data_IF_756311408656
#
_entry.id   IF_756311408656
#
_cell.length_a   1.000
_cell.length_b   1.000
_cell.length_c   1.000
_cell.angle_alpha   90.00
_cell.angle_beta   90.00
_cell.angle_gamma   90.00
#
_symmetry.space_group_name_H-M   'P 1'
#
loop_
_entity.id
_entity.type
_entity.pdbx_description
1 polymer ?
#
# COMPACT_ATOMS: atom_id res chain seq x y z
N UNK A 1 -1.93 27.79 -3.35
CA UNK A 1 -2.52 28.76 -2.01
C UNK A 1 -3.19 27.41 -1.23
N UNK A 2 -3.91 26.66 -1.29
CA UNK A 2 -4.23 25.96 -0.30
C UNK A 2 -3.21 24.80 0.04
N UNK A 3 -2.39 24.04 -0.41
CA UNK A 3 -1.33 23.77 0.32
C UNK A 3 -0.21 24.10 1.11
N UNK A 4 0.06 25.76 0.83
CA UNK A 4 0.73 26.48 1.39
C UNK A 4 0.26 26.81 2.88
N UNK A 5 -1.21 27.16 3.03
CA UNK A 5 -1.74 27.47 4.25
C UNK A 5 -1.99 26.69 5.00
N UNK A 6 -1.64 24.44 4.26
CA UNK A 6 -1.99 23.26 5.35
C UNK A 6 -0.12 23.57 5.87
N UNK A 7 0.94 23.58 4.91
CA UNK A 7 2.25 23.67 5.27
C UNK A 7 2.77 24.59 6.86
N UNK A 8 2.06 25.77 6.36
CA UNK A 8 1.92 26.85 7.35
C UNK A 8 1.67 26.33 8.87
N UNK A 9 0.09 25.78 8.73
CA UNK A 9 -0.36 24.97 9.75
C UNK A 9 0.09 24.58 10.42
N UNK A 10 0.72 22.89 9.73
CA UNK A 10 1.22 21.93 9.97
C UNK A 10 2.48 22.19 10.79
N UNK A 11 3.21 23.18 10.19
CA UNK A 11 4.63 23.78 10.76
C UNK A 11 4.14 24.46 12.37
N UNK A 12 3.48 25.37 12.41
CA UNK A 12 3.15 26.13 13.46
C UNK A 12 2.51 25.32 14.38
N UNK A 13 1.87 24.20 14.08
CA UNK A 13 1.38 23.55 15.12
C UNK A 13 1.96 22.08 15.31
N UNK A 14 3.25 21.68 15.53
CA UNK A 14 4.46 20.33 14.98
C UNK A 14 3.50 19.35 14.31
N UNK A 15 3.43 19.50 13.04
CA UNK A 15 2.21 18.54 11.97
C UNK A 15 1.38 17.49 12.61
N UNK A 16 0.51 18.07 13.27
CA UNK A 16 -0.63 17.48 14.25
C UNK A 16 -1.39 16.77 13.10
N UNK A 17 -1.43 16.27 11.68
CA UNK A 17 -2.27 15.57 10.77
C UNK A 17 -1.42 14.82 10.12
N UNK A 18 -2.01 13.96 9.93
CA UNK A 18 -1.78 13.11 8.13
C UNK A 18 -2.72 13.32 7.45
N UNK A 19 -2.29 13.34 5.92
CA UNK A 19 -3.26 13.67 5.08
C UNK A 19 -3.62 12.29 4.14
N UNK A 20 -4.93 11.79 3.69
CA UNK A 20 -5.00 11.13 2.89
C UNK A 20 -5.92 11.11 1.53
N UNK A 21 -5.92 11.43 0.30
CA UNK A 21 -6.62 12.16 -0.44
C UNK A 21 -6.40 11.18 -2.16
N UNK A 22 -8.00 11.10 -2.86
CA UNK A 22 -8.02 10.71 -4.22
C UNK A 22 -7.35 11.32 -5.18
N UNK A 23 -6.49 11.13 -6.09
CA UNK A 23 -6.20 11.75 -6.85
C UNK A 23 -5.78 11.51 -8.33
N UNK A 24 -6.08 12.08 -9.47
CA UNK A 24 -5.44 11.93 -10.84
C UNK A 24 -4.17 11.22 -11.17
N UNK A 25 -4.27 10.64 -11.47
CA UNK A 25 -2.83 9.98 -12.31
C UNK A 25 -2.08 11.38 -13.26
N UNK A 26 -2.51 12.81 -13.53
CA UNK A 26 -2.44 13.78 -13.70
C UNK A 26 -1.37 14.16 -12.87
N UNK A 27 -0.53 13.78 -11.79
CA UNK A 27 0.20 14.34 -10.51
C UNK A 27 1.31 13.96 -11.45
N UNK A 28 1.04 12.62 -12.22
CA UNK A 28 2.67 12.41 -13.34
C UNK A 28 3.14 13.09 -14.23
N UNK A 29 2.46 14.04 -14.57
CA UNK A 29 2.73 15.09 -15.67
C UNK A 29 4.18 16.32 -14.92
N UNK A 30 4.67 16.82 -15.96
CA UNK A 30 6.10 16.68 -15.29
C UNK A 30 5.56 18.83 -14.52
N UNK A 31 4.71 19.38 -15.30
CA UNK A 31 4.00 20.56 -15.11
C UNK A 31 3.45 20.85 -13.50
N UNK A 32 3.05 18.87 -12.79
CA UNK A 32 2.21 19.41 -11.66
C UNK A 32 3.60 18.74 -11.01
N UNK A 33 4.92 18.50 -11.06
CA UNK A 33 5.94 17.67 -10.35
C UNK A 33 5.88 18.31 -8.72
N UNK A 34 6.02 20.09 -9.15
CA UNK A 34 6.31 20.76 -7.75
C UNK A 34 4.82 20.65 -6.59
N UNK A 35 4.05 20.31 -7.36
CA UNK A 35 2.36 20.03 -6.36
C UNK A 35 2.71 18.54 -5.36
N UNK A 36 3.47 17.66 -5.79
CA UNK A 36 3.90 16.44 -5.02
C UNK A 36 4.44 16.58 -3.61
N UNK A 37 5.64 17.60 -4.04
CA UNK A 37 6.64 17.90 -2.92
C UNK A 37 6.06 18.50 -1.80
N UNK A 38 5.51 19.35 -2.64
CA UNK A 38 3.99 20.19 -1.55
C UNK A 38 3.21 19.70 -0.96
N UNK A 39 2.47 18.87 -1.95
CA UNK A 39 1.88 17.79 -0.93
C UNK A 39 2.09 16.80 0.44
N UNK A 40 3.67 16.46 0.18
CA UNK A 40 4.69 15.85 1.05
C UNK A 40 4.90 16.61 2.46
N UNK A 41 5.00 17.90 2.22
CA UNK A 41 5.36 18.60 3.21
C UNK A 41 4.01 19.65 3.90
N UNK A 42 3.31 19.40 3.06
CA UNK A 42 1.54 19.51 4.24
C UNK A 42 1.24 18.07 4.76
N UNK A 43 1.84 17.16 4.49
CA UNK A 43 1.54 16.06 5.65
C UNK A 43 0.87 14.67 4.88
N UNK A 44 1.18 15.00 3.39
CA UNK A 44 0.31 13.93 2.92
C UNK A 44 0.86 12.51 2.81
N UNK A 45 0.35 11.35 3.47
CA UNK A 45 1.26 10.38 3.54
C UNK A 45 0.88 9.33 2.72
N UNK A 46 -0.32 9.56 2.02
CA UNK A 46 -0.94 8.43 1.41
C UNK A 46 -1.53 8.82 0.10
N UNK A 47 -1.94 8.49 -1.03
CA UNK A 47 -2.41 8.96 -2.03
C UNK A 47 -3.40 7.64 -2.66
N UNK A 48 -4.70 7.66 -2.87
CA UNK A 48 -5.49 6.59 -3.72
C UNK A 48 -5.62 6.98 -5.64
N UNK A 49 -5.08 6.26 -6.25
CA UNK A 49 -5.13 6.32 -7.89
C UNK A 49 -6.33 5.38 -8.43
N UNK A 50 -7.16 5.92 -8.96
CA UNK A 50 -7.86 5.24 -9.78
C UNK A 50 -6.98 5.32 -11.02
N UNK A 51 -5.93 3.86 -11.17
CA UNK A 51 -5.43 3.66 -12.12
C UNK A 51 -6.31 2.73 -13.43
N UNK A 52 -7.27 2.42 -12.96
CA UNK A 52 -8.26 1.12 -13.55
C UNK A 52 -8.16 0.03 -14.38
N UNK A 53 -6.84 0.27 -14.88
CA UNK A 53 -6.37 -1.01 -15.67
C UNK A 53 -5.20 -0.40 -16.23
N UNK A 54 -4.36 -1.22 -16.68
CA UNK A 54 -2.78 -0.83 -17.37
C UNK A 54 -2.94 -1.34 -18.50
N UNK A 55 -3.95 -2.03 -19.61
CA UNK A 55 -4.44 -1.88 -20.63
C UNK A 55 -4.99 -0.87 -20.94
N UNK A 56 -3.93 0.02 -22.00
CA UNK A 56 -5.03 0.95 -22.99
C UNK A 56 -5.87 0.92 -24.06
N UNK A 57 -6.36 -0.36 -24.02
CA UNK A 57 -7.46 -1.00 -25.17
C UNK A 57 -8.46 -1.18 -24.03
N UNK A 58 -8.43 -1.81 -22.99
CA UNK A 58 -9.10 -1.72 -21.56
C UNK A 58 -9.67 -0.23 -21.52
N UNK A 59 -8.69 0.81 -21.17
CA UNK A 59 -8.91 2.15 -20.73
C UNK A 59 -9.53 2.79 -21.57
N UNK A 60 -9.83 2.75 -23.19
CA UNK A 60 -10.26 3.43 -24.07
C UNK A 60 -11.62 2.56 -24.12
N UNK A 61 -11.97 1.34 -24.06
CA UNK A 61 -13.33 0.55 -24.04
C UNK A 61 -14.28 1.22 -22.50
N UNK A 62 -13.23 1.71 -21.99
CA UNK A 62 -14.37 2.31 -20.64
C UNK A 62 -14.16 3.74 -20.36
N UNK A 63 -13.90 4.46 -22.12
CA UNK A 63 -13.85 6.27 -21.77
C UNK A 63 -13.33 6.39 -21.18
N UNK A 64 -12.30 5.94 -20.36
CA UNK A 64 -11.00 6.58 -19.66
C UNK A 64 -9.49 6.87 -20.11
N UNK A 65 -9.84 8.06 -21.58
CA UNK A 65 -9.07 8.66 -22.30
C UNK A 65 -8.08 9.35 -21.52
N UNK A 66 -8.55 9.74 -20.09
CA UNK A 66 -7.35 10.64 -19.41
C UNK A 66 -6.53 9.79 -18.88
N UNK A 67 -6.39 8.63 -18.35
CA UNK A 67 -5.57 7.60 -17.77
C UNK A 67 -4.43 6.74 -18.96
N UNK A 68 -4.62 7.34 -20.26
CA UNK A 68 -4.02 6.91 -21.40
C UNK A 68 -2.99 8.12 -21.51
N UNK A 69 -2.97 9.58 -21.22
CA UNK A 69 -2.46 10.54 -21.82
C UNK A 69 -1.08 10.21 -20.76
N UNK A 70 -1.23 10.12 -19.88
CA UNK A 70 -0.22 9.88 -18.55
C UNK A 70 0.57 8.73 -18.38
N UNK A 71 1.71 8.02 -18.19
CA UNK A 71 1.63 6.97 -17.72
C UNK A 71 1.68 7.12 -16.53
N UNK A 72 0.75 5.82 -15.67
CA UNK A 72 0.84 5.74 -14.27
C UNK A 72 1.78 5.26 -13.44
N UNK A 73 2.91 4.75 -14.39
CA UNK A 73 4.03 3.76 -13.39
C UNK A 73 4.54 5.53 -13.13
N UNK A 74 4.79 6.41 -14.03
CA UNK A 74 5.95 8.13 -13.43
C UNK A 74 4.88 8.28 -12.66
N UNK A 75 3.68 8.22 -12.38
CA UNK A 75 2.76 8.74 -10.88
C UNK A 75 3.19 8.77 -9.85
N UNK A 76 3.23 6.74 -9.82
CA UNK A 76 3.66 6.08 -8.97
C UNK A 76 4.64 6.33 -7.80
N UNK A 77 5.89 6.43 -9.47
CA UNK A 77 7.28 6.29 -8.96
C UNK A 77 7.71 7.92 -8.53
N UNK A 78 6.83 8.90 -9.17
CA UNK A 78 6.97 10.10 -8.46
C UNK A 78 6.62 10.71 -6.52
N UNK A 79 5.35 9.52 -7.13
CA UNK A 79 4.72 9.81 -5.42
C UNK A 79 5.85 8.92 -4.07
N UNK A 80 6.33 7.93 -4.78
CA UNK A 80 6.68 6.72 -4.12
C UNK A 80 8.20 7.80 -3.86
N UNK A 81 9.08 8.53 -4.46
CA UNK A 81 10.30 9.07 -4.26
C UNK A 81 10.34 10.33 -3.55
N UNK A 82 8.49 10.73 -2.94
CA UNK A 82 8.34 11.90 -2.40
C UNK A 82 7.62 10.95 -0.62
N UNK A 83 7.75 9.98 -0.44
CA UNK A 83 7.36 9.16 0.85
C UNK A 83 5.79 9.07 0.41
N UNK A 84 5.40 9.27 -0.39
CA UNK A 84 3.96 9.58 -0.67
C UNK A 84 3.05 7.96 -1.06
N UNK A 85 2.91 7.25 0.39
CA UNK A 85 1.98 5.51 -0.39
C UNK A 85 1.20 5.87 -1.19
N UNK A 86 1.45 4.93 -2.06
CA UNK A 86 0.19 4.98 -3.46
C UNK A 86 -0.84 3.77 -3.13
N UNK A 87 -2.23 3.94 -2.73
CA UNK A 87 -3.39 2.76 -3.01
C UNK A 87 -3.59 3.15 -4.16
N UNK A 88 -3.73 2.12 -5.41
CA UNK A 88 -3.88 1.85 -6.69
C UNK A 88 -5.37 1.05 -6.88
N UNK A 89 -6.32 1.74 -7.60
CA UNK A 89 -7.52 0.93 -7.59
C UNK A 89 -7.82 0.60 -9.38
N UNK A 90 -7.99 -1.26 -9.37
CA UNK A 90 -8.26 -1.38 -10.44
C UNK A 90 -9.66 -1.98 -10.76
N UNK A 91 -10.45 -2.11 -11.98
CA UNK A 91 -11.32 -2.63 -12.37
C UNK A 91 -11.40 -3.96 -13.38
N UNK A 92 -11.27 -4.96 -13.24
CA UNK A 92 -11.43 -6.60 -13.84
C UNK A 92 -12.96 -7.08 -14.25
N UNK A 93 -12.76 -7.13 -15.82
CA UNK A 93 -14.60 -7.63 -16.21
C UNK A 93 -15.21 -6.79 -17.03
N UNK A 94 -14.49 -5.65 -17.48
CA UNK A 94 -15.25 -4.91 -18.31
C UNK A 94 -15.06 -5.83 -20.10
N UNK A 95 -15.77 -5.27 -21.08
CA UNK A 95 -15.79 -5.88 -22.33
C UNK A 95 -14.39 -5.87 -23.25
N UNK A 96 -13.36 -4.96 -22.70
CA UNK A 96 -11.84 -5.02 -23.61
C UNK A 96 -11.46 -5.79 -22.46
N UNK A 97 -11.55 -6.27 -21.11
CA UNK A 97 -10.76 -7.23 -20.76
C UNK A 97 -10.75 -8.44 -21.15
N UNK A 98 -9.33 -9.12 -21.21
CA UNK A 98 -9.01 -10.61 -21.28
C UNK A 98 -8.46 -11.14 -20.43
N UNK A 99 -8.04 -12.61 -20.29
CA UNK A 99 -7.36 -13.24 -19.11
C UNK A 99 -5.81 -12.46 -19.39
N UNK A 100 -5.35 -11.96 -20.03
CA UNK A 100 -3.81 -11.47 -20.23
C UNK A 100 -4.07 -10.26 -19.40
N UNK A 101 -5.22 -9.68 -19.40
CA UNK A 101 -5.13 -8.49 -18.78
C UNK A 101 -4.70 -8.73 -16.87
N UNK A 102 -5.45 -9.91 -17.02
CA UNK A 102 -5.35 -10.25 -14.87
C UNK A 102 -3.75 -10.31 -14.63
N UNK A 103 -3.21 -10.84 -15.85
CA UNK A 103 -1.59 -10.90 -15.66
C UNK A 103 -0.48 -9.50 -16.05
N UNK A 104 -1.23 -8.49 -16.64
CA UNK A 104 -1.32 -7.11 -16.88
C UNK A 104 -1.11 -6.33 -15.58
N UNK A 105 -2.16 -6.73 -14.65
CA UNK A 105 -2.86 -5.96 -13.70
C UNK A 105 -1.88 -6.13 -12.39
N UNK A 106 -1.62 -8.02 -12.52
CA UNK A 106 -0.66 -7.73 -11.26
C UNK A 106 0.77 -7.77 -11.57
N UNK A 107 1.48 -7.76 -12.89
CA UNK A 107 3.02 -7.01 -13.14
C UNK A 107 2.91 -5.48 -12.55
N UNK A 108 1.74 -5.11 -13.61
CA UNK A 108 1.88 -3.48 -12.97
C UNK A 108 2.08 -3.32 -11.51
N UNK A 109 1.21 -3.95 -10.68
CA UNK A 109 1.50 -4.10 -9.38
C UNK A 109 2.68 -4.19 -8.89
N UNK A 110 2.91 -5.32 -8.96
CA UNK A 110 4.56 -6.09 -8.31
C UNK A 110 5.88 -5.02 -9.43
N UNK A 111 6.04 -4.70 -10.39
CA UNK A 111 7.18 -4.11 -10.88
C UNK A 111 6.97 -2.49 -10.31
N UNK A 112 5.82 -2.14 -9.80
CA UNK A 112 5.72 -0.23 -9.22
C UNK A 112 5.82 -0.59 -8.04
N UNK A 113 5.58 -1.94 -7.41
CA UNK A 113 5.91 -1.52 -5.99
C UNK A 113 4.93 -1.49 -5.21
N UNK A 114 3.37 -1.23 -5.79
CA UNK A 114 2.20 -1.25 -5.10
C UNK A 114 2.24 -1.42 -4.30
N UNK A 115 2.00 -1.46 -2.76
CA UNK A 115 1.67 -2.02 -1.69
C UNK A 115 0.34 -2.40 -1.22
N UNK A 116 -0.02 -1.49 -1.36
CA UNK A 116 -1.16 -1.66 -1.33
C UNK A 116 -2.93 -1.57 -2.85
N UNK A 117 -3.04 -2.21 -2.77
CA UNK A 117 -3.75 -2.54 -4.45
C UNK A 117 -5.24 -2.85 -4.23
N UNK A 118 -6.47 -2.22 -4.59
CA UNK A 118 -7.69 -2.60 -4.75
C UNK A 118 -7.94 -3.16 -5.78
N UNK A 119 -8.31 -4.29 -6.36
CA UNK A 119 -8.76 -4.99 -7.57
C UNK A 119 -10.15 -5.17 -6.54
N UNK A 120 -11.27 -4.45 -7.75
CA UNK A 120 -12.69 -5.05 -8.20
C UNK A 120 -12.95 -5.47 -9.10
N UNK A 121 -13.96 -6.53 -9.40
CA UNK A 121 -15.01 -6.60 -10.37
C UNK A 121 -15.53 -5.90 -10.85
N UNK A 122 -16.04 -5.37 -12.57
CA UNK A 122 -16.95 -4.60 -12.37
C UNK A 122 -18.08 -4.67 -11.52
N UNK A 123 -18.57 -3.58 -11.47
CA UNK A 123 -19.99 -3.61 -11.29
C UNK A 123 -20.76 -2.37 -11.77
N UNK A 124 -22.17 -2.76 -11.88
CA UNK A 124 -23.05 -1.69 -12.61
C UNK A 124 -23.41 -0.91 -11.73
N UNK A 125 -23.11 0.31 -11.35
CA UNK A 125 -24.30 1.36 -10.78
C UNK A 125 -25.00 1.58 -11.01
N UNK A 126 -26.41 1.43 -10.09
CA UNK A 126 -27.49 1.75 -10.89
C UNK A 126 -27.63 3.34 -11.17
N UNK A 127 -28.28 3.79 -12.40
CA UNK A 127 -28.43 4.91 -12.56
C UNK A 127 -27.33 5.92 -13.58
N UNK A 128 -25.98 4.63 -13.43
CA UNK A 128 -24.94 5.37 -14.76
C UNK A 128 -25.18 4.76 -16.14
N UNK A 129 -24.27 5.24 -16.84
CA UNK A 129 -24.51 4.82 -18.15
C UNK A 129 -24.24 3.48 -18.36
N UNK A 130 -23.35 3.32 -18.10
CA UNK A 130 -23.09 1.32 -17.98
C UNK A 130 -24.04 0.75 -17.47
N UNK A 131 -24.64 0.73 -16.28
CA UNK A 131 -25.79 0.29 -16.09
C UNK A 131 -27.13 0.20 -17.29
N UNK A 132 -27.83 1.41 -17.73
CA UNK A 132 -28.14 1.69 -18.94
C UNK A 132 -28.11 0.53 -19.91
N UNK A 133 -26.64 0.89 -20.69
CA UNK A 133 -25.92 -0.06 -21.33
C UNK A 133 -26.43 -1.47 -21.72
N UNK A 134 -26.30 -2.43 -20.52
CA UNK A 134 -26.49 -3.02 -19.63
C UNK A 134 -27.49 -4.08 -19.60
N UNK A 135 -28.34 -3.15 -19.20
CA UNK A 135 -29.36 -3.04 -19.29
C UNK A 135 -30.54 -3.49 -20.60
N UNK A 136 -30.22 -2.28 -21.51
CA UNK A 136 -30.33 -2.65 -22.75
C UNK A 136 -30.28 -3.82 -23.37
N UNK A 137 -28.68 -4.16 -23.57
CA UNK A 137 -28.49 -5.24 -24.06
C UNK A 137 -29.14 -6.56 -23.34
N UNK A 138 -29.61 -6.68 -22.46
CA UNK A 138 -30.26 -7.61 -21.74
C UNK A 138 -28.99 -8.44 -20.95
N UNK A 139 -27.80 -7.39 -20.55
CA UNK A 139 -27.15 -8.61 -19.66
C UNK A 139 -26.66 -8.53 -17.91
N UNK A 140 -27.96 -7.28 -17.66
CA UNK A 140 -28.11 -7.03 -16.14
C UNK A 140 -28.58 -8.47 -15.66
N UNK A 141 -28.49 -8.80 -14.24
CA UNK A 141 -28.57 -10.04 -13.46
C UNK A 141 -29.52 -9.24 -12.38
N UNK A 142 -30.79 -9.25 -12.51
CA UNK A 142 -31.27 -8.49 -10.87
C UNK A 142 -31.26 -9.67 -9.72
N UNK A 143 -31.45 -8.72 -8.94
CA UNK A 143 -30.95 -9.32 -7.09
C UNK A 143 -29.97 -9.34 -6.90
N UNK A 144 -28.99 -9.12 -7.05
CA UNK A 144 -27.41 -8.82 -6.57
C UNK A 144 -27.38 -7.50 -5.77
N UNK A 145 -26.35 -7.67 -4.79
CA UNK A 145 -25.80 -6.44 -3.79
C UNK A 145 -24.94 -5.85 -4.89
N UNK A 146 -25.34 -4.42 -5.29
CA UNK A 146 -24.63 -3.98 -6.26
C UNK A 146 -22.97 -3.14 -5.11
N UNK A 147 -23.29 -3.05 -4.10
CA UNK A 147 -21.92 -2.82 -3.11
C UNK A 147 -20.83 -4.22 -2.98
N UNK A 148 -21.03 -5.70 -3.14
CA UNK A 148 -19.97 -6.46 -3.56
C UNK A 148 -19.44 -6.71 -4.54
N UNK A 149 -18.18 -6.21 -4.48
CA UNK A 149 -17.67 -6.80 -5.78
C UNK A 149 -16.48 -7.33 -5.43
N UNK A 150 -16.35 -8.34 -4.26
CA UNK A 150 -14.89 -8.69 -3.84
C UNK A 150 -15.66 -10.73 -4.56
N UNK A 151 -16.85 -10.66 -3.99
CA UNK A 151 -17.75 -11.95 -3.75
C UNK A 151 -17.64 -12.95 -5.06
N UNK A 152 -18.25 -14.03 -4.77
CA UNK A 152 -18.17 -14.78 -6.44
C UNK A 152 -19.76 -14.53 -6.87
N UNK A 153 -20.45 -13.52 -6.76
CA UNK A 153 -21.89 -12.72 -7.69
C UNK A 153 -21.71 -11.81 -8.52
N UNK A 154 -21.77 -11.74 -9.70
CA UNK A 154 -22.07 -10.88 -10.90
C UNK A 154 -23.01 -10.32 -10.98
N UNK A 155 -23.16 -9.01 -11.35
CA UNK A 155 -24.29 -7.93 -11.45
C UNK A 155 -24.63 -8.05 -12.98
N UNK A 156 -23.90 -8.79 -13.97
CA UNK A 156 -24.00 -8.75 -15.35
C UNK A 156 -23.08 -9.71 -15.60
N UNK A 157 -23.69 -10.29 -17.25
CA UNK A 157 -22.66 -11.30 -17.80
C UNK A 157 -22.00 -10.60 -18.65
N UNK A 158 -20.57 -10.83 -18.27
CA UNK A 158 -19.71 -10.57 -18.92
C UNK A 158 -19.25 -10.88 -20.20
N UNK A 159 -18.59 -10.46 -21.19
CA UNK A 159 -18.09 -10.52 -22.56
C UNK A 159 -17.62 -12.02 -22.40
N UNK A 160 -16.63 -12.44 -20.98
CA UNK A 160 -15.55 -13.10 -21.61
C UNK A 160 -15.71 -14.26 -20.73
N UNK A 161 -17.53 -14.41 -20.54
CA UNK A 161 -17.57 -15.46 -19.54
C UNK A 161 -17.46 -15.79 -18.59
N UNK A 162 -18.31 -15.84 -17.42
CA UNK A 162 -18.44 -15.69 -15.86
C UNK A 162 -17.45 -16.87 -15.12
N UNK A 163 -17.04 -17.85 -15.91
CA UNK A 163 -15.51 -18.75 -15.43
C UNK A 163 -14.54 -18.26 -15.39
N UNK A 164 -14.08 -17.11 -16.67
CA UNK A 164 -13.36 -16.68 -17.22
C UNK A 164 -12.56 -15.34 -16.20
N UNK A 165 -14.13 -14.80 -15.95
CA UNK A 165 -13.63 -13.43 -15.18
C UNK A 165 -12.96 -14.11 -13.72
N UNK A 166 -14.08 -15.10 -12.96
CA UNK A 166 -14.01 -15.63 -12.22
C UNK A 166 -12.48 -15.93 -11.73
N UNK A 167 -12.01 -16.89 -12.54
CA UNK A 167 -10.58 -17.49 -12.10
C UNK A 167 -9.32 -16.79 -12.76
N UNK A 168 -9.75 -15.52 -13.38
CA UNK A 168 -8.92 -14.43 -13.60
C UNK A 168 -8.97 -13.50 -12.80
N UNK A 169 -10.12 -13.06 -11.79
CA UNK A 169 -10.13 -12.01 -10.31
C UNK A 169 -9.48 -12.73 -9.61
N UNK A 170 -9.54 -14.58 -9.34
CA UNK A 170 -8.98 -15.26 -8.16
C UNK A 170 -7.74 -15.18 -8.63
N UNK A 171 -6.87 -15.56 -9.73
CA UNK A 171 -5.56 -15.16 -10.26
C UNK A 171 -5.00 -13.78 -9.55
N UNK A 172 -5.51 -12.90 -10.03
CA UNK A 172 -4.91 -11.67 -9.56
C UNK A 172 -5.35 -11.72 -7.88
N UNK A 173 -5.84 -11.79 -7.17
CA UNK A 173 -5.68 -12.37 -5.67
C UNK A 173 -4.79 -12.81 -5.29
N UNK A 174 -4.72 -13.95 -6.06
CA UNK A 174 -3.55 -15.21 -5.37
C UNK A 174 -2.08 -14.21 -5.87
N UNK A 175 -2.12 -14.17 -6.76
CA UNK A 175 -0.78 -13.65 -6.94
C UNK A 175 -0.46 -12.24 -6.56
N UNK A 176 -1.47 -11.39 -6.36
CA UNK A 176 -0.79 -10.20 -4.95
C UNK A 176 -0.89 -10.23 -3.99
N UNK A 177 -1.68 -11.02 -3.24
CA UNK A 177 -1.71 -11.25 -1.74
C UNK A 177 -0.90 -12.35 -1.19
N UNK A 178 -0.18 -13.41 -1.66
CA UNK A 178 0.57 -14.27 -1.57
C UNK A 178 1.65 -13.41 -0.21
N UNK A 179 2.42 -13.88 0.25
CA UNK A 179 3.48 -13.59 1.30
C UNK A 179 4.49 -13.00 0.70
N UNK A 180 5.05 -13.34 -0.14
CA UNK A 180 6.44 -13.32 -1.43
C UNK A 180 6.00 -12.24 -2.04
N UNK A 181 4.90 -11.92 -2.75
CA UNK A 181 4.54 -10.98 -3.19
C UNK A 181 4.56 -9.68 -2.57
N UNK A 182 3.85 -10.07 -1.51
CA UNK A 182 3.82 -8.58 -0.36
C UNK A 182 5.13 -8.04 -0.05
N UNK A 183 6.23 -9.05 0.44
CA UNK A 183 7.39 -9.11 0.57
C UNK A 183 7.96 -8.42 -0.25
N UNK A 184 8.02 -8.73 -1.51
CA UNK A 184 8.86 -8.31 -2.54
C UNK A 184 8.56 -6.88 -2.44
N UNK A 185 7.09 -6.42 -2.85
CA UNK A 185 6.62 -4.93 -2.92
C UNK A 185 6.77 -4.18 -1.66
N UNK A 186 6.72 -4.34 -0.80
CA UNK A 186 7.43 -3.45 0.31
C UNK A 186 8.84 -3.68 0.37
N UNK A 187 9.49 -4.38 0.05
CA UNK A 187 10.69 -4.28 -0.20
C UNK A 187 11.42 -3.02 -0.88
N UNK A 188 10.78 -3.61 -2.53
CA UNK A 188 10.75 -2.27 -3.34
C UNK A 188 10.24 -0.80 -3.08
N UNK A 189 8.95 -1.06 -2.60
CA UNK A 189 8.80 0.66 -2.22
C UNK A 189 9.83 1.46 -1.02
N UNK A 190 10.61 0.24 0.20
CA UNK A 190 11.32 1.08 0.68
C UNK A 190 12.42 1.42 -0.17
N UNK A 191 13.07 0.44 -0.83
CA UNK A 191 14.39 0.85 -1.92
C UNK A 191 14.20 2.09 -2.95
N UNK A 192 12.67 2.57 -2.97
CA UNK A 192 12.58 3.79 -3.56
C UNK A 192 12.50 5.13 -2.46
N UNK A 193 12.11 4.62 -1.33
CA UNK A 193 11.66 5.92 -0.42
C UNK A 193 12.76 6.78 -0.26
N UNK A 194 12.94 7.94 -0.05
CA UNK A 194 14.33 8.89 0.05
C UNK A 194 13.77 9.03 2.32
N UNK A 195 14.28 7.96 2.67
CA UNK A 195 14.37 8.31 3.99
C UNK A 195 14.71 9.62 4.26
N UNK A 196 15.22 10.34 4.02
CA UNK A 196 15.43 11.70 4.37
C UNK A 196 14.40 12.38 4.47
N UNK A 197 13.46 12.21 4.00
CA UNK A 197 11.86 12.62 4.39
C UNK A 197 11.54 12.36 5.36
N UNK A 198 11.66 11.58 6.31
CA UNK A 198 11.15 11.37 7.38
C UNK A 198 11.94 11.70 8.18
N UNK A 199 12.41 12.29 8.97
CA UNK A 199 13.79 13.34 9.52
C UNK A 199 12.42 14.12 10.54
N UNK A 200 12.57 13.81 11.70
CA UNK A 200 12.04 15.35 12.95
C UNK A 200 10.70 14.38 13.56
N UNK A 201 10.01 13.99 12.92
CA UNK A 201 9.03 13.02 13.89
C UNK A 201 9.90 12.53 14.83
N UNK A 202 9.87 12.75 15.84
CA UNK A 202 9.98 11.44 17.23
C UNK A 202 8.51 10.81 17.03
N UNK A 203 8.63 9.35 17.19
CA UNK A 203 7.54 8.66 17.15
C UNK A 203 7.31 8.48 18.47
N UNK A 204 6.18 8.65 19.08
CA UNK A 204 5.24 8.96 20.26
C UNK A 204 5.58 7.78 21.01
N UNK A 205 5.53 7.02 22.10
CA UNK A 205 5.75 6.26 23.12
C UNK A 205 4.09 5.21 22.38
N UNK A 206 3.06 5.58 22.69
CA UNK A 206 1.99 5.19 22.05
C UNK A 206 2.29 4.74 20.96
N UNK A 207 2.77 4.67 19.35
CA UNK A 207 3.02 4.65 18.34
C UNK A 207 3.73 3.61 18.71
N UNK A 208 5.32 3.41 18.90
CA UNK A 208 5.85 2.67 19.41
C UNK A 208 5.21 1.54 20.31
N UNK A 209 4.69 1.46 21.22
CA UNK A 209 3.79 0.38 21.58
C UNK A 209 3.26 -0.81 20.52
N UNK A 210 2.19 0.39 19.72
CA UNK A 210 1.43 -0.03 18.70
C UNK A 210 2.28 -0.68 17.80
N UNK A 211 3.29 -0.60 16.97
CA UNK A 211 4.64 -1.15 16.14
C UNK A 211 4.69 -2.59 16.85
N UNK A 212 5.13 -2.60 18.20
CA UNK A 212 5.54 -3.69 19.20
C UNK A 212 4.77 -4.88 19.43
N UNK A 213 2.91 -4.65 19.65
CA UNK A 213 1.75 -4.96 19.59
C UNK A 213 1.79 -5.88 18.39
N UNK A 214 1.70 -5.06 16.78
CA UNK A 214 2.07 -5.42 15.60
C UNK A 214 2.42 -6.60 15.55
N UNK A 215 4.18 -6.26 15.96
CA UNK A 215 5.18 -7.00 16.07
C UNK A 215 4.85 -8.65 16.33
N UNK A 216 4.29 -8.19 17.72
CA UNK A 216 3.73 -9.70 18.57
C UNK A 216 2.92 -10.04 17.91
N UNK A 217 1.84 -9.45 17.50
CA UNK A 217 0.37 -10.18 16.52
C UNK A 217 0.88 -11.01 15.30
N UNK A 218 1.96 -10.50 14.60
CA UNK A 218 2.01 -10.63 13.36
C UNK A 218 3.29 -11.67 12.92
N UNK A 219 4.16 -11.71 13.89
CA UNK A 219 5.56 -12.35 14.03
C UNK A 219 5.31 -13.60 15.05
N UNK A 220 5.11 -12.81 16.47
CA UNK A 220 5.04 -14.53 17.21
C UNK A 220 3.84 -15.27 17.54
N UNK A 221 2.93 -14.25 17.41
CA UNK A 221 0.98 -15.46 16.86
C UNK A 221 1.23 -15.82 15.84
N UNK A 222 2.27 -15.69 14.98
CA UNK A 222 2.06 -16.15 13.17
C UNK A 222 2.04 -17.22 12.82
N UNK A 223 2.60 -18.51 13.70
CA UNK A 223 2.58 -19.46 12.99
C UNK A 223 0.84 -19.67 11.94
N UNK A 224 0.57 -18.61 12.37
CA UNK A 224 -1.24 -18.49 11.67
C UNK A 224 -1.19 -17.38 10.76
N UNK A 225 -0.18 -16.21 11.00
CA UNK A 225 -0.03 -14.82 10.69
C UNK A 225 0.17 -15.24 8.93
N UNK A 226 -0.42 -13.45 8.46
CA UNK A 226 -0.80 -13.30 7.03
C UNK A 226 0.98 -12.87 6.65
N UNK A 227 1.81 -12.86 7.49
CA UNK A 227 3.34 -12.44 7.04
C UNK A 227 4.44 -13.35 7.53
N UNK A 228 4.27 -13.68 8.40
CA UNK A 228 5.29 -14.48 8.94
C UNK A 228 7.06 -14.42 8.96
N UNK A 229 7.51 -15.18 7.91
CA UNK A 229 9.05 -14.86 7.78
C UNK A 229 9.16 -13.54 7.18
N UNK A 230 8.31 -13.50 5.78
CA UNK A 230 8.65 -12.64 5.36
C UNK A 230 8.11 -10.96 5.89
N UNK A 231 7.98 -10.71 6.83
CA UNK A 231 7.30 -9.71 7.88
C UNK A 231 8.58 -9.41 8.84
N UNK A 232 9.61 -10.23 9.36
CA UNK A 232 11.06 -10.37 9.83
C UNK A 232 12.13 -10.08 8.91
N UNK A 233 11.76 -10.78 7.83
CA UNK A 233 12.80 -10.68 6.64
C UNK A 233 12.81 -8.87 6.32
N UNK A 234 11.23 -8.41 6.05
CA UNK A 234 10.95 -6.99 5.81
C UNK A 234 11.41 -6.07 6.85
N UNK A 235 11.25 -6.38 8.53
CA UNK A 235 12.04 -5.39 9.50
C UNK A 235 13.29 -5.60 9.36
N UNK A 236 13.70 -6.34 8.95
CA UNK A 236 15.85 -6.98 9.13
C UNK A 236 15.97 -5.54 8.17
N UNK A 237 15.43 -5.71 7.08
CA UNK A 237 15.31 -5.15 5.69
C UNK A 237 15.23 -3.22 6.00
N UNK A 238 14.02 -2.91 6.37
CA UNK A 238 14.01 -1.43 6.96
C UNK A 238 14.94 -1.09 8.13
N UNK A 239 15.17 -2.36 9.22
CA UNK A 239 16.35 -1.78 10.47
C UNK A 239 17.44 -1.55 9.35
N UNK A 240 17.79 -2.16 8.51
CA UNK A 240 19.15 -2.13 7.45
C UNK A 240 19.48 -0.52 6.91
N UNK A 241 18.53 -0.16 6.37
CA UNK A 241 18.29 0.98 5.99
C UNK A 241 18.31 1.81 6.47
N UNK A 242 17.76 2.12 7.96
CA UNK A 242 17.32 2.60 8.77
C UNK A 242 19.09 2.77 9.66
N UNK A 243 19.75 1.72 9.95
CA UNK A 243 21.32 2.10 10.29
C UNK A 243 21.89 2.76 9.25
N UNK A 244 21.74 2.65 7.74
CA UNK A 244 22.25 3.16 6.79
C UNK A 244 22.37 4.58 7.03
N UNK A 245 21.12 5.47 7.62
CA UNK A 245 20.80 6.48 7.87
C UNK A 245 21.10 7.44 8.95
N UNK A 246 21.27 6.14 10.00
CA UNK A 246 21.39 6.64 11.57
C UNK A 246 22.78 7.37 11.08
N UNK A 247 23.58 6.02 10.39
CA UNK A 247 25.59 6.07 10.63
C UNK A 247 25.62 7.24 10.20
N UNK A 248 24.83 8.29 9.47
CA UNK A 248 25.27 9.50 9.05
C UNK A 248 24.49 10.30 9.96
N UNK A 249 24.00 10.39 11.48
CA UNK A 249 23.27 11.37 12.25
C UNK A 249 24.04 11.05 13.74
N UNK A 250 24.66 10.18 13.64
CA UNK A 250 25.22 10.30 15.38
C UNK A 250 24.33 9.96 16.34
N UNK A 251 23.49 9.13 16.29
CA UNK A 251 22.44 8.81 17.20
C UNK A 251 22.67 7.32 17.80
N UNK A 252 23.77 7.15 18.73
CA UNK A 252 23.77 5.75 19.70
C UNK A 252 22.59 5.79 20.49
N UNK A 253 21.44 4.63 19.75
CA UNK A 253 20.82 3.81 21.21
C UNK A 253 21.23 2.71 21.13
N UNK A 254 21.81 2.55 22.08
CA UNK A 254 22.97 1.41 22.07
C UNK A 254 21.61 0.02 22.94
N UNK A 255 20.69 0.17 23.33
CA UNK A 255 19.50 -0.73 23.88
C UNK A 255 18.82 -1.39 22.89
N UNK A 256 18.37 -0.52 21.72
CA UNK A 256 17.68 -0.79 20.66
C UNK A 256 18.33 -1.80 19.69
N UNK A 257 19.83 -1.11 19.43
CA UNK A 257 20.86 -2.05 18.07
C UNK A 257 21.09 -3.36 19.38
N UNK A 258 21.30 -3.75 20.65
CA UNK A 258 21.50 -4.71 21.49
C UNK A 258 19.72 -5.76 21.03
N UNK A 259 19.33 -4.64 21.07
CA UNK A 259 17.56 -5.88 20.51
C UNK A 259 17.22 -6.20 19.39
N UNK A 260 17.86 -5.15 18.23
CA UNK A 260 17.94 -6.20 17.66
C UNK A 260 18.93 -6.91 16.77
N UNK A 261 20.04 -6.67 17.00
CA UNK A 261 21.32 -7.85 16.78
C UNK A 261 20.61 -9.02 17.35
N UNK A 262 20.01 -9.27 18.49
CA UNK A 262 19.64 -10.15 19.35
C UNK A 262 18.62 -10.98 18.35
N UNK A 263 17.76 -10.09 17.94
CA UNK A 263 16.42 -10.59 17.44
C UNK A 263 17.03 -10.91 15.71
N UNK A 264 18.09 -10.07 15.08
CA UNK A 264 18.52 -10.55 13.69
C UNK A 264 19.40 -11.49 13.90
N UNK A 265 19.77 -12.10 15.08
CA UNK A 265 21.06 -13.20 15.13
C UNK A 265 20.18 -14.83 15.28
N UNK A 266 19.14 -14.49 15.85
CA UNK A 266 18.22 -15.63 16.11
C UNK A 266 18.00 -16.19 14.73
N UNK A 267 17.38 -15.48 13.81
CA UNK A 267 16.63 -15.32 12.25
C UNK A 267 17.97 -16.35 11.55
N UNK A 268 19.08 -16.64 12.14
CA UNK A 268 20.25 -17.39 11.03
C UNK A 268 19.58 -18.60 11.29
N UNK A 269 19.07 -19.80 12.15
CA UNK A 269 18.88 -21.16 12.30
C UNK A 269 17.54 -21.06 13.04
N UNK A 270 16.66 -21.22 12.55
CA UNK A 270 15.38 -21.37 12.75
C UNK A 270 14.34 -20.28 13.22
N UNK A 271 13.16 -20.77 13.23
CA UNK A 271 11.96 -19.42 13.73
C UNK A 271 12.45 -19.55 15.62
N UNK A 272 12.22 -18.30 15.55
CA UNK A 272 12.29 -17.44 16.72
C UNK A 272 11.63 -18.32 17.72
N UNK A 273 11.32 -19.07 18.65
CA UNK A 273 10.98 -18.97 19.78
C UNK A 273 11.84 -17.88 20.62
N UNK A 274 11.39 -16.56 20.51
CA UNK A 274 11.26 -15.50 21.51
C UNK A 274 10.91 -16.15 22.81
N UNK A 275 11.63 -15.99 23.64
CA UNK A 275 11.12 -16.73 24.71
C UNK A 275 10.03 -15.59 25.41
N UNK A 276 9.31 -16.11 26.31
CA UNK A 276 8.38 -15.19 27.26
C UNK A 276 9.37 -14.04 27.94
N UNK A 277 10.28 -14.45 28.44
CA UNK A 277 11.17 -12.87 29.14
C UNK A 277 11.39 -12.32 28.29
N UNK A 278 12.36 -12.88 27.04
CA UNK A 278 12.70 -11.32 25.78
C UNK A 278 11.23 -10.36 25.81
N UNK A 279 10.34 -11.11 25.79
CA UNK A 279 9.21 -10.35 25.65
C UNK A 279 9.20 -9.24 26.50
N UNK A 280 9.19 -9.89 27.89
CA UNK A 280 8.86 -8.95 29.41
C UNK A 280 9.87 -8.18 29.36
N UNK A 281 10.83 -8.21 29.21
CA UNK A 281 12.08 -7.45 29.19
C UNK A 281 12.25 -6.29 28.41
N UNK A 282 11.23 -6.69 26.77
CA UNK A 282 10.71 -5.82 25.91
C UNK A 282 10.06 -4.43 26.43
N UNK A 283 9.12 -5.20 26.93
CA UNK A 283 7.86 -4.62 27.24
C UNK A 283 8.10 -3.57 28.91
N UNK A 284 8.99 -4.30 29.50
CA UNK A 284 9.46 -3.54 31.07
C UNK A 284 10.34 -2.38 30.16
N UNK A 285 11.51 -2.52 29.43
CA UNK A 285 12.07 -1.31 28.69
C UNK A 285 10.96 -0.07 28.22
N UNK A 286 9.59 -0.48 27.50
CA UNK A 286 9.02 0.35 26.97
C UNK A 286 8.35 1.03 28.08
N UNK A 287 7.81 0.34 29.00
CA UNK A 287 7.37 0.74 30.14
C UNK A 287 8.08 1.90 31.03
N UNK A 288 9.13 1.77 31.26
CA UNK A 288 10.29 2.62 31.60
C UNK A 288 10.60 3.69 31.03
N UNK A 289 10.69 3.17 30.11
CA UNK A 289 10.80 4.53 28.70
C UNK A 289 10.09 5.92 29.05
N UNK A 290 8.25 4.91 28.96
CA UNK A 290 7.22 6.13 29.32
C UNK A 290 7.38 6.58 30.82
N UNK A 291 7.82 6.08 31.76
CA UNK A 291 7.53 6.52 33.46
C UNK A 291 8.60 7.25 33.30
N UNK A 292 9.67 7.16 32.50
CA UNK A 292 10.60 8.67 32.38
C UNK A 292 10.49 9.62 31.48
N UNK A 293 9.69 10.00 30.42
CA UNK A 293 8.83 11.18 30.40
C UNK A 293 7.99 11.17 30.91
N UNK A 294 6.84 11.13 31.84
CA UNK A 294 6.14 11.54 32.67
C UNK A 294 6.49 12.08 33.87
#
# INVERSE_FOLDING_TARGET
>A
EILHGMIEFQRDNNYPFTFFTQASIDLGKDSLSHLVGLMRQAGFTSVFLGIESPDPATLKAMNKTQNIKTDPQDTVERLQQHGIEVFAGFIYGTDGDTRQTADLIVDFVQSNGIFSSMTGKLTPMPHTPLYVELKDAGRLIEGHDPTNNIDESLQFTPVMGHDHLQDGFRHILNELFNRKALYKRAQSVLDRVDMHIFRGKSVGTDEKLGVVRFMIDQGLKGKKGFLGREYFRLLKYAYQLDQKVHHTLHLEDQELNKFWNRALSSTKNHMIELDAQDINQFMKMANSAHQAMV
#
